data_IF_818701907891
#
_entry.id   IF_818701907891
#
_cell.length_a   1.000
_cell.length_b   1.000
_cell.length_c   1.000
_cell.angle_alpha   90.00
_cell.angle_beta   90.00
_cell.angle_gamma   90.00
#
_symmetry.space_group_name_H-M   'P 1'
#
loop_
_entity.id
_entity.type
_entity.pdbx_description
1 polymer ?
#
# COMPACT_ATOMS: atom_id res chain seq x y z
N UNK A 1 39.69 32.19 23.98
CA UNK A 1 39.59 31.31 25.66
C UNK A 1 38.60 32.52 25.98
N UNK A 2 36.93 32.07 26.29
CA UNK A 2 36.47 33.20 27.05
C UNK A 2 36.87 33.50 28.64
N UNK A 3 36.62 34.84 29.10
CA UNK A 3 36.96 35.68 30.49
C UNK A 3 36.45 34.86 31.54
N UNK A 4 35.35 34.44 31.09
CA UNK A 4 34.93 33.27 32.78
C UNK A 4 36.04 32.21 32.78
N UNK A 5 36.46 31.52 32.28
CA UNK A 5 36.91 30.11 32.63
C UNK A 5 38.53 30.91 32.90
N UNK A 6 38.78 31.97 32.69
CA UNK A 6 40.49 32.69 33.27
C UNK A 6 39.64 32.47 34.79
N UNK A 7 38.47 33.30 35.24
CA UNK A 7 38.43 33.42 36.47
C UNK A 7 37.69 32.50 37.00
N UNK A 8 36.93 31.31 37.01
CA UNK A 8 37.23 30.39 37.44
C UNK A 8 38.23 29.66 37.53
N UNK A 9 39.10 29.59 36.95
CA UNK A 9 40.25 28.93 37.11
C UNK A 9 41.04 29.49 38.70
N UNK A 10 41.08 31.29 38.62
CA UNK A 10 41.37 32.02 39.70
C UNK A 10 40.27 31.87 40.76
N UNK A 11 39.77 31.53 41.14
CA UNK A 11 38.96 31.29 42.29
C UNK A 11 39.12 29.53 42.73
N UNK A 12 39.48 28.78 41.66
CA UNK A 12 39.83 27.27 42.00
C UNK A 12 41.09 27.40 42.68
N UNK A 13 42.30 28.07 41.86
CA UNK A 13 43.78 28.51 42.95
C UNK A 13 43.22 29.18 44.47
N UNK A 14 42.43 30.12 44.44
CA UNK A 14 42.45 30.48 45.89
C UNK A 14 41.82 29.98 46.75
N UNK A 15 40.98 28.94 46.31
CA UNK A 15 40.04 27.90 47.42
C UNK A 15 40.67 26.60 47.61
N UNK A 16 41.58 25.93 46.75
CA UNK A 16 42.29 24.61 47.00
C UNK A 16 42.90 24.76 46.98
N UNK A 17 43.76 23.88 47.80
CA UNK A 17 45.19 23.43 48.09
C UNK A 17 45.98 22.59 46.87
N UNK A 18 46.79 22.75 46.82
CA UNK A 18 47.82 22.01 45.82
C UNK A 18 47.57 20.67 45.84
N UNK A 19 47.22 19.71 46.53
CA UNK A 19 47.05 18.26 46.41
C UNK A 19 46.04 17.82 45.81
N UNK A 20 44.62 19.08 45.87
CA UNK A 20 43.00 18.93 45.54
C UNK A 20 43.42 19.38 44.02
N UNK A 21 44.06 21.00 43.83
CA UNK A 21 43.73 20.96 42.46
C UNK A 21 44.83 19.44 41.46
N UNK A 22 45.42 18.85 41.57
CA UNK A 22 46.58 17.96 41.18
C UNK A 22 45.30 16.75 40.92
N UNK A 23 44.36 16.43 42.10
CA UNK A 23 43.37 15.46 41.97
C UNK A 23 41.99 16.27 40.52
N UNK A 24 41.73 17.63 40.78
CA UNK A 24 40.81 18.41 39.62
C UNK A 24 41.51 18.08 38.54
N UNK A 25 43.16 18.36 38.01
CA UNK A 25 43.29 17.89 37.10
C UNK A 25 43.85 16.91 36.41
N UNK A 26 43.36 15.84 37.38
CA UNK A 26 43.43 13.72 37.18
C UNK A 26 42.28 14.01 36.45
N UNK A 27 41.17 14.44 37.09
CA UNK A 27 39.78 13.92 36.66
C UNK A 27 39.34 14.36 35.32
N UNK A 28 40.11 16.53 35.13
CA UNK A 28 39.64 16.78 34.18
C UNK A 28 40.33 16.11 32.77
N UNK A 29 41.32 15.79 33.18
CA UNK A 29 42.32 14.62 32.47
C UNK A 29 41.47 13.57 31.72
N UNK A 30 41.15 13.24 32.80
CA UNK A 30 40.24 11.80 32.78
C UNK A 30 38.85 12.15 31.66
N UNK A 31 38.34 13.11 32.58
CA UNK A 31 37.05 13.57 31.54
C UNK A 31 37.10 13.89 30.27
N UNK A 32 38.32 14.89 29.63
CA UNK A 32 38.76 15.28 28.41
C UNK A 32 39.18 13.97 27.85
N UNK A 33 39.69 12.82 28.23
CA UNK A 33 39.80 11.46 27.52
C UNK A 33 38.62 11.08 27.03
N UNK A 34 37.70 10.80 28.00
CA UNK A 34 36.37 10.11 28.17
C UNK A 34 35.38 10.80 27.04
N UNK A 35 35.50 12.00 27.20
CA UNK A 35 34.98 12.66 26.20
C UNK A 35 35.17 12.87 24.55
N UNK A 36 36.97 12.53 24.10
CA UNK A 36 37.41 12.37 22.95
C UNK A 36 37.14 11.68 22.65
N UNK A 37 36.78 10.02 23.12
CA UNK A 37 36.84 9.18 22.80
C UNK A 37 35.16 8.49 22.17
N UNK A 38 34.45 9.42 23.29
CA UNK A 38 33.16 9.34 23.02
C UNK A 38 32.95 10.35 21.55
N UNK A 39 33.68 11.42 21.38
CA UNK A 39 33.35 12.31 20.53
C UNK A 39 33.66 11.53 18.92
N UNK A 40 34.59 10.17 19.01
CA UNK A 40 35.09 9.72 18.38
C UNK A 40 34.70 8.20 18.03
N UNK A 41 33.60 7.77 19.25
CA UNK A 41 32.80 6.83 18.64
C UNK A 41 31.34 7.64 17.87
N UNK A 42 31.01 9.03 17.90
CA UNK A 42 29.80 9.55 17.81
C UNK A 42 30.15 9.82 16.39
N UNK A 43 31.10 10.11 16.47
CA UNK A 43 31.57 10.48 14.73
C UNK A 43 31.67 9.48 13.99
N UNK A 44 32.04 8.38 14.27
CA UNK A 44 32.30 7.60 13.36
C UNK A 44 31.02 6.76 12.87
N UNK A 45 29.90 6.61 14.13
CA UNK A 45 29.03 6.03 13.85
C UNK A 45 28.20 6.95 13.24
N UNK A 46 27.89 8.58 12.92
CA UNK A 46 27.63 9.19 12.16
C UNK A 46 28.01 9.20 10.86
N UNK A 47 29.27 8.81 10.24
CA UNK A 47 29.94 8.80 9.25
C UNK A 47 29.17 7.35 8.43
N UNK A 48 29.20 6.07 9.24
CA UNK A 48 28.53 5.10 9.08
C UNK A 48 27.17 5.14 8.46
N UNK A 49 26.26 5.68 9.36
CA UNK A 49 24.74 6.06 8.99
C UNK A 49 25.40 7.11 7.67
N UNK A 50 25.93 8.08 7.43
CA UNK A 50 25.89 8.80 6.17
C UNK A 50 26.31 7.86 4.88
N UNK A 51 27.21 6.85 5.21
CA UNK A 51 27.32 6.25 3.69
C UNK A 51 26.04 5.04 3.71
N UNK A 52 25.58 4.63 5.11
CA UNK A 52 24.71 3.44 4.48
C UNK A 52 23.02 4.66 3.97
N UNK A 53 23.23 5.67 4.11
CA UNK A 53 21.98 6.01 3.62
C UNK A 53 22.45 6.41 2.53
N UNK A 54 23.55 6.75 1.99
CA UNK A 54 24.08 7.08 0.66
C UNK A 54 23.63 5.79 -0.17
N UNK A 55 24.11 4.57 0.16
CA UNK A 55 23.81 3.70 -0.32
C UNK A 55 22.09 3.21 -0.93
N UNK A 56 21.77 3.98 0.36
CA UNK A 56 20.44 3.01 0.05
C UNK A 56 19.73 4.03 -0.85
N UNK A 57 19.66 5.00 -1.45
CA UNK A 57 19.86 6.29 -1.89
C UNK A 57 20.16 5.80 -3.38
N UNK A 58 21.08 5.19 -3.49
CA UNK A 58 21.90 4.30 -4.99
C UNK A 58 20.82 3.16 -5.19
N UNK A 59 20.51 2.31 -4.23
CA UNK A 59 19.98 1.09 -4.46
C UNK A 59 18.50 1.98 -4.76
N UNK A 60 17.36 2.98 -4.10
CA UNK A 60 16.41 3.42 -4.38
C UNK A 60 16.12 4.07 -5.77
N UNK A 61 17.81 4.44 -6.20
CA UNK A 61 17.46 5.16 -7.22
C UNK A 61 17.60 4.26 -8.88
N UNK A 62 18.27 3.07 -8.26
CA UNK A 62 18.56 1.91 -9.26
C UNK A 62 17.14 1.15 -9.70
N UNK A 63 16.56 0.87 -8.36
CA UNK A 63 14.69 0.47 -8.52
C UNK A 63 14.15 1.18 -9.15
N UNK A 64 13.98 2.57 -8.79
CA UNK A 64 13.07 3.59 -9.44
C UNK A 64 13.41 3.58 -11.39
N UNK A 65 14.77 3.10 -11.60
CA UNK A 65 15.23 3.57 -13.07
C UNK A 65 15.21 1.62 -13.36
N UNK A 66 15.05 1.21 -12.55
CA UNK A 66 14.12 -0.37 -13.28
C UNK A 66 12.66 -0.40 -13.56
N UNK A 67 11.84 0.06 -12.10
CA UNK A 67 10.67 0.29 -12.49
C UNK A 67 9.88 0.74 -14.03
N UNK A 68 10.77 2.63 -14.03
CA UNK A 68 11.02 3.24 -14.94
C UNK A 68 10.66 2.56 -16.51
N UNK A 69 11.32 1.71 -16.86
CA UNK A 69 12.28 0.62 -17.79
C UNK A 69 10.66 -0.31 -17.93
N UNK A 70 10.36 -1.01 -17.07
CA UNK A 70 9.42 -2.30 -17.37
C UNK A 70 8.03 -1.47 -17.24
N UNK A 71 7.71 -0.52 -16.51
CA UNK A 71 6.31 0.56 -17.00
C UNK A 71 6.81 0.70 -18.29
N UNK A 72 7.71 1.82 -19.11
CA UNK A 72 7.80 1.63 -20.56
C UNK A 72 7.66 0.59 -21.43
N UNK A 73 8.42 -0.69 -20.73
CA UNK A 73 7.73 -1.94 -21.49
C UNK A 73 6.50 -2.32 -21.85
N UNK A 74 5.60 -2.35 -20.32
CA UNK A 74 4.38 -2.77 -20.14
C UNK A 74 3.42 -1.83 -21.39
N UNK A 75 3.84 -0.57 -21.39
CA UNK A 75 3.00 0.89 -22.16
C UNK A 75 3.08 -0.02 -23.81
N UNK A 76 4.63 -0.14 -24.04
CA UNK A 76 5.05 -0.34 -25.22
C UNK A 76 4.15 -2.14 -25.75
N UNK A 77 3.78 -2.69 -25.16
CA UNK A 77 3.48 -4.39 -25.06
C UNK A 77 1.69 -3.97 -25.11
N UNK A 78 0.84 -3.19 -24.35
CA UNK A 78 -0.42 -2.59 -24.46
C UNK A 78 -0.59 -1.99 -25.89
N UNK A 79 0.15 -1.02 -26.15
CA UNK A 79 -0.32 -0.07 -27.48
C UNK A 79 -0.11 -0.90 -28.34
N UNK A 80 0.83 -1.88 -28.49
CA UNK A 80 1.03 -3.07 -29.62
C UNK A 80 -0.20 -3.91 -29.88
N UNK A 81 -0.73 -4.93 -28.56
CA UNK A 81 -1.71 -5.24 -28.05
C UNK A 81 -3.19 -4.23 -29.03
N UNK A 82 -3.27 -3.56 -28.88
CA UNK A 82 -3.96 -2.64 -28.69
C UNK A 82 -4.43 -2.46 -30.44
N UNK A 83 -3.33 -2.04 -30.86
CA UNK A 83 -3.06 -2.04 -32.39
C UNK A 83 -3.30 -3.57 -33.25
N UNK A 84 -2.61 -4.61 -32.52
CA UNK A 84 -3.63 -6.29 -32.98
C UNK A 84 -4.58 -6.36 -32.89
N UNK A 85 -5.21 -5.88 -31.95
CA UNK A 85 -7.02 -6.09 -31.71
C UNK A 85 -7.98 -4.67 -32.48
N UNK A 86 -7.47 -3.83 -32.81
CA UNK A 86 -7.82 -2.41 -33.99
C UNK A 86 -8.06 -3.09 -35.08
N UNK A 87 -6.36 -3.61 -35.75
CA UNK A 87 -6.64 -4.51 -36.90
C UNK A 87 -7.49 -5.52 -37.13
N UNK A 88 -7.82 -6.80 -35.74
CA UNK A 88 -8.42 -7.92 -35.45
C UNK A 88 -9.91 -7.48 -35.82
N UNK A 89 -10.29 -6.39 -35.58
CA UNK A 89 -11.95 -5.62 -35.11
C UNK A 89 -12.04 -4.93 -36.34
N UNK A 90 -11.16 -4.24 -37.40
CA UNK A 90 -11.53 -3.75 -38.65
C UNK A 90 -11.08 -5.32 -39.75
N UNK A 91 -11.04 -6.10 -39.75
CA UNK A 91 -10.99 -6.91 -40.37
C UNK A 91 -12.67 -7.78 -40.22
N UNK A 92 -13.57 -7.60 -40.87
CA UNK A 92 -15.24 -7.98 -41.53
C UNK A 92 -14.80 -9.18 -41.30
N UNK A 93 -14.52 -10.11 -40.07
CA UNK A 93 -14.81 -11.55 -39.96
C UNK A 93 -15.81 -12.06 -41.38
N UNK A 94 -15.39 -12.93 -42.00
CA UNK A 94 -16.14 -13.35 -43.17
C UNK A 94 -17.38 -13.95 -42.72
N UNK A 95 -17.57 -14.58 -41.05
CA UNK A 95 -18.84 -14.57 -40.55
C UNK A 95 -19.80 -13.63 -40.61
N UNK A 96 -19.82 -12.87 -41.88
CA UNK A 96 -20.96 -11.88 -42.20
C UNK A 96 -22.27 -12.91 -42.78
N UNK A 97 -21.91 -13.83 -42.85
CA UNK A 97 -23.00 -15.02 -43.04
C UNK A 97 -23.75 -15.67 -41.68
N UNK A 98 -23.56 -14.97 -40.23
CA UNK A 98 -23.96 -15.65 -38.86
C UNK A 98 -25.55 -15.54 -39.48
N UNK A 99 -26.06 -16.97 -39.59
CA UNK A 99 -27.60 -16.82 -39.30
C UNK A 99 -28.13 -16.12 -38.22
N UNK A 100 -29.20 -15.96 -38.57
CA UNK A 100 -29.84 -14.80 -37.28
C UNK A 100 -29.82 -15.07 -35.42
N UNK A 101 -29.61 -16.88 -35.55
CA UNK A 101 -29.97 -17.43 -34.38
C UNK A 101 -28.69 -17.13 -33.87
N UNK A 102 -27.03 -17.25 -34.10
CA UNK A 102 -26.03 -17.18 -33.61
C UNK A 102 -25.83 -15.81 -33.44
N UNK A 103 -26.50 -14.46 -34.50
CA UNK A 103 -26.50 -12.84 -33.55
C UNK A 103 -27.20 -12.97 -32.33
N UNK A 104 -28.41 -13.86 -32.30
CA UNK A 104 -29.34 -14.35 -31.07
C UNK A 104 -28.47 -14.79 -29.81
N UNK A 105 -27.77 -16.01 -30.21
CA UNK A 105 -26.73 -16.49 -28.87
C UNK A 105 -25.81 -15.80 -28.71
N UNK A 106 -25.48 -15.26 -29.35
CA UNK A 106 -24.25 -13.94 -28.61
C UNK A 106 -24.85 -12.86 -28.21
N UNK A 107 -25.75 -12.40 -28.25
CA UNK A 107 -26.41 -11.36 -27.97
C UNK A 107 -27.00 -12.09 -26.79
N UNK A 108 -27.53 -13.30 -26.35
CA UNK A 108 -27.92 -13.87 -25.04
C UNK A 108 -26.89 -13.82 -24.67
N UNK A 109 -26.04 -14.44 -24.42
CA UNK A 109 -24.52 -14.80 -23.99
C UNK A 109 -23.68 -13.66 -23.36
N UNK A 110 -23.68 -12.79 -23.95
CA UNK A 110 -23.56 -11.11 -23.29
C UNK A 110 -25.05 -10.68 -22.28
N UNK A 111 -25.67 -10.61 -22.73
CA UNK A 111 -26.82 -10.07 -21.60
C UNK A 111 -26.83 -11.15 -20.34
N UNK A 112 -26.33 -12.37 -20.41
CA UNK A 112 -26.10 -13.46 -19.48
C UNK A 112 -25.08 -12.98 -18.44
N UNK A 113 -23.90 -12.83 -19.33
CA UNK A 113 -22.67 -12.27 -18.34
C UNK A 113 -23.27 -11.29 -17.91
N UNK A 114 -24.22 -10.12 -17.98
CA UNK A 114 -23.77 -8.93 -17.31
C UNK A 114 -25.06 -9.20 -15.85
N UNK A 115 -26.17 -10.49 -16.20
CA UNK A 115 -27.02 -10.77 -14.97
C UNK A 115 -25.98 -11.36 -13.87
N UNK A 116 -25.20 -12.44 -14.57
CA UNK A 116 -24.09 -13.11 -13.66
C UNK A 116 -23.36 -12.46 -13.18
N UNK A 117 -23.28 -10.87 -13.69
CA UNK A 117 -21.51 -10.43 -12.83
C UNK A 117 -22.43 -9.74 -11.56
N UNK A 118 -23.32 -9.63 -10.81
CA UNK A 118 -23.24 -9.34 -9.44
C UNK A 118 -22.93 -10.43 -8.70
N UNK A 119 -23.03 -11.69 -8.67
CA UNK A 119 -22.99 -12.56 -7.92
C UNK A 119 -21.73 -13.21 -7.82
N UNK A 120 -20.78 -13.38 -9.56
CA UNK A 120 -19.32 -13.11 -9.22
C UNK A 120 -18.56 -12.10 -8.56
N UNK A 121 -19.33 -10.87 -9.02
CA UNK A 121 -18.25 -9.91 -8.24
C UNK A 121 -18.60 -10.31 -6.59
N UNK A 122 -19.70 -10.87 -6.24
CA UNK A 122 -19.66 -10.81 -4.52
C UNK A 122 -18.89 -12.35 -4.69
N UNK A 123 -18.95 -13.43 -5.19
CA UNK A 123 -18.31 -14.28 -4.86
C UNK A 123 -16.62 -13.97 -4.62
N UNK A 124 -15.76 -13.29 -5.86
CA UNK A 124 -14.59 -12.82 -5.83
C UNK A 124 -14.74 -11.82 -4.72
N UNK A 125 -15.08 -11.50 -3.86
CA UNK A 125 -14.74 -10.42 -2.71
C UNK A 125 -15.02 -11.11 -1.63
N UNK A 126 -15.66 -12.75 -1.02
CA UNK A 126 -15.77 -13.83 -0.34
C UNK A 126 -14.31 -14.49 -0.23
N UNK A 127 -13.61 -14.69 -1.44
CA UNK A 127 -12.27 -15.15 -1.81
C UNK A 127 -11.55 -14.16 -1.61
N UNK A 128 -11.38 -12.86 -1.05
CA UNK A 128 -10.74 -11.76 -1.36
C UNK A 128 -9.86 -11.17 -2.58
N UNK A 129 -10.52 -11.81 -3.57
CA UNK A 129 -9.99 -11.30 -4.91
C UNK A 129 -10.02 -10.31 -5.52
N UNK A 130 -9.83 -9.25 -4.85
CA UNK A 130 -10.19 -7.45 -5.51
C UNK A 130 -9.72 -7.19 -6.99
N UNK A 131 -9.28 -8.08 -7.45
CA UNK A 131 -8.74 -7.98 -8.73
C UNK A 131 -9.48 -8.23 -9.71
N UNK A 132 -9.95 -9.80 -9.35
CA UNK A 132 -10.82 -10.15 -10.39
C UNK A 132 -12.46 -9.89 -10.42
N UNK A 133 -12.18 -9.27 -9.01
CA UNK A 133 -13.96 -8.74 -9.37
C UNK A 133 -13.96 -6.81 -9.88
N UNK A 134 -12.92 -5.98 -9.41
CA UNK A 134 -12.13 -4.78 -10.37
C UNK A 134 -12.94 -5.40 -11.79
N UNK A 135 -12.08 -6.06 -12.26
CA UNK A 135 -11.71 -6.63 -13.81
C UNK A 135 -12.99 -7.10 -14.15
N UNK A 136 -13.42 -8.14 -13.40
CA UNK A 136 -14.80 -8.77 -14.04
C UNK A 136 -16.29 -7.38 -14.46
N UNK A 137 -16.29 -6.49 -13.30
CA UNK A 137 -16.95 -5.46 -12.96
C UNK A 137 -16.76 -3.99 -14.74
N UNK A 138 -15.18 -3.81 -14.79
CA UNK A 138 -15.16 -3.30 -15.38
C UNK A 138 -15.62 -3.85 -17.53
N UNK A 139 -15.13 -5.50 -17.46
CA UNK A 139 -15.55 -5.79 -18.57
C UNK A 139 -17.15 -6.08 -18.57
N UNK A 140 -17.78 -6.02 -18.02
CA UNK A 140 -19.62 -5.69 -17.12
C UNK A 140 -19.82 -4.42 -17.64
N UNK A 141 -19.05 -3.10 -17.34
CA UNK A 141 -19.26 -1.82 -17.93
C UNK A 141 -19.12 -1.60 -19.55
N UNK A 142 -18.19 -2.16 -19.52
CA UNK A 142 -17.70 -2.08 -21.20
C UNK A 142 -18.71 -2.51 -22.07
N UNK A 143 -19.17 -3.93 -21.88
CA UNK A 143 -20.53 -4.88 -22.19
C UNK A 143 -21.80 -4.35 -22.47
N UNK A 144 -21.87 -3.39 -21.52
CA UNK A 144 -23.52 -2.94 -20.71
C UNK A 144 -23.60 -1.28 -21.90
N UNK A 145 -22.29 -0.91 -21.74
CA UNK A 145 -21.92 0.40 -22.43
C UNK A 145 -22.20 -0.20 -24.19
N UNK A 146 -21.50 -1.16 -24.74
CA UNK A 146 -21.43 -1.67 -26.09
C UNK A 146 -22.47 -2.24 -26.66
N UNK A 147 -23.69 -2.56 -25.89
CA UNK A 147 -24.65 -3.04 -25.83
C UNK A 147 -25.72 -1.95 -25.95
N UNK A 148 -25.77 -1.04 -24.98
CA UNK A 148 -26.46 0.12 -25.00
C UNK A 148 -25.99 1.85 -26.49
N UNK A 149 -25.15 1.31 -26.89
CA UNK A 149 -24.41 2.42 -28.03
C UNK A 149 -24.72 1.27 -29.69
N UNK A 150 -24.73 -0.03 -29.30
CA UNK A 150 -24.55 -1.05 -30.85
C UNK A 150 -25.88 -1.78 -31.24
N UNK A 151 -26.60 -1.93 -30.26
CA UNK A 151 -27.85 -2.59 -30.66
C UNK A 151 -29.01 -1.85 -32.10
N UNK A 152 -28.26 -2.54 -33.22
CA UNK A 152 -29.11 -1.98 -34.53
C UNK A 152 -30.58 -2.59 -34.49
N UNK A 153 -30.78 -2.80 -33.08
CA UNK A 153 -32.46 -3.06 -32.86
C UNK A 153 -33.28 -2.82 -31.89
N UNK A 154 -32.57 -1.54 -31.58
CA UNK A 154 -33.23 -0.84 -30.42
C UNK A 154 -32.68 -1.00 -29.12
N UNK A 155 -33.29 0.24 -28.31
CA UNK A 155 -32.54 0.34 -27.04
C UNK A 155 -32.44 -1.24 -26.24
N UNK A 156 -31.01 -1.20 -25.66
CA UNK A 156 -31.33 -2.29 -24.83
C UNK A 156 -32.14 -2.48 -23.53
N UNK A 157 -32.66 -1.20 -22.95
CA UNK A 157 -34.19 -1.13 -22.18
C UNK A 157 -35.73 -1.64 -22.53
N UNK A 158 -35.56 -1.60 -23.88
CA UNK A 158 -36.69 -2.22 -24.85
C UNK A 158 -36.61 -3.96 -25.00
N UNK A 159 -35.82 -4.29 -25.04
CA UNK A 159 -35.72 -5.65 -25.29
C UNK A 159 -35.66 -6.44 -24.14
N UNK A 160 -34.83 -5.66 -23.01
CA UNK A 160 -33.98 -6.58 -21.79
C UNK A 160 -34.61 -5.69 -20.58
N UNK A 161 -36.25 -5.24 -19.85
CA UNK A 161 -36.19 -4.46 -18.89
C UNK A 161 -35.72 -4.94 -17.80
N UNK A 162 -35.33 -6.17 -17.52
CA UNK A 162 -34.51 -6.15 -16.26
C UNK A 162 -33.86 -6.03 -16.19
N UNK A 163 -32.50 -6.13 -17.35
CA UNK A 163 -31.04 -5.64 -17.23
C UNK A 163 -31.16 -4.33 -16.80
N UNK A 164 -31.89 -3.23 -17.64
CA UNK A 164 -32.09 -2.15 -16.75
C UNK A 164 -32.20 -1.37 -15.60
N UNK A 165 -33.39 -2.04 -15.27
CA UNK A 165 -33.56 -2.49 -13.64
C UNK A 165 -32.25 -2.74 -13.02
N UNK A 166 -31.48 -3.78 -12.93
CA UNK A 166 -30.27 -4.04 -12.45
C UNK A 166 -29.11 -3.44 -12.61
N UNK A 167 -29.09 -3.03 -13.88
CA UNK A 167 -27.77 -2.81 -13.67
C UNK A 167 -26.85 -1.16 -12.55
N UNK A 168 -28.49 -0.65 -11.92
CA UNK A 168 -28.23 0.48 -10.76
C UNK A 168 -27.12 -0.29 -10.18
N UNK A 169 -27.87 -1.15 -9.70
CA UNK A 169 -27.21 -2.04 -8.42
C UNK A 169 -26.15 -3.19 -9.16
N UNK A 170 -25.88 -3.40 -9.62
CA UNK A 170 -24.64 -3.41 -10.34
C UNK A 170 -23.47 -2.63 -10.27
N UNK A 171 -23.81 -1.53 -10.76
CA UNK A 171 -22.91 0.00 -10.70
C UNK A 171 -22.86 0.00 -9.09
N UNK A 172 -23.39 -0.12 -8.29
CA UNK A 172 -23.10 0.35 -7.25
C UNK A 172 -22.42 -0.64 -6.40
N UNK A 173 -21.76 -2.08 -6.52
CA UNK A 173 -20.87 -2.78 -6.51
C UNK A 173 -19.52 -2.17 -6.35
N UNK A 174 -19.37 -1.76 -7.64
CA UNK A 174 -17.95 -0.65 -8.02
C UNK A 174 -17.65 0.05 -6.64
N UNK A 175 -18.68 0.13 -5.86
CA UNK A 175 -18.10 1.45 -4.36
C UNK A 175 -17.83 0.19 -3.41
N UNK A 176 -18.59 -0.51 -3.45
CA UNK A 176 -18.68 -1.94 -2.14
C UNK A 176 -17.10 -2.36 -2.81
N UNK A 177 -16.50 -2.95 -4.39
CA UNK A 177 -15.43 -3.32 -4.53
C UNK A 177 -14.35 -2.52 -3.60
N UNK A 178 -14.65 -1.31 -4.25
CA UNK A 178 -13.44 -0.26 -3.74
C UNK A 178 -13.34 -0.30 -2.26
N UNK A 179 -14.46 -0.40 -1.27
CA UNK A 179 -14.16 -0.60 0.21
C UNK A 179 -13.59 -1.48 0.78
N UNK A 180 -14.02 -2.59 0.12
CA UNK A 180 -13.32 -3.75 0.57
C UNK A 180 -11.80 -3.54 0.23
N UNK A 181 -11.54 -3.44 -1.22
CA UNK A 181 -10.18 -3.21 -0.94
C UNK A 181 -9.47 -2.44 -0.49
N UNK A 182 -9.86 -1.07 -0.02
CA UNK A 182 -9.13 0.18 0.72
C UNK A 182 -9.35 -0.73 2.32
N UNK A 183 -10.46 -1.28 2.45
CA UNK A 183 -10.39 -2.07 4.16
C UNK A 183 -9.02 -3.05 4.17
N UNK A 184 -9.53 -3.77 3.12
CA UNK A 184 -7.59 -4.68 3.17
C UNK A 184 -6.56 -4.42 3.08
N UNK A 185 -5.93 -3.42 2.42
CA UNK A 185 -5.06 -2.56 2.32
C UNK A 185 -4.72 -1.92 3.77
N UNK A 186 -6.00 -1.41 4.64
CA UNK A 186 -5.36 -0.70 5.73
C UNK A 186 -5.17 -2.10 6.96
N UNK A 187 -5.70 -2.61 6.79
CA UNK A 187 -6.08 -3.79 7.60
C UNK A 187 -4.27 -4.14 7.28
N UNK A 188 -4.12 -4.85 5.91
CA UNK A 188 -2.48 -5.29 6.17
C UNK A 188 -1.24 -4.39 6.60
N UNK A 189 -1.41 -2.61 5.97
CA UNK A 189 -0.80 -1.79 6.31
C UNK A 189 -0.37 -1.70 8.12
N UNK A 190 -1.86 -1.81 8.46
CA UNK A 190 -2.09 -2.43 10.40
C UNK A 190 -0.92 -3.36 10.91
N UNK A 191 -1.25 -4.83 10.53
CA UNK A 191 -0.62 -5.93 10.17
C UNK A 191 0.92 -5.79 10.69
N UNK A 192 1.38 -5.02 9.34
CA UNK A 192 2.71 -4.91 9.41
C UNK A 192 3.82 -4.27 10.14
N UNK A 193 2.75 -3.05 10.55
CA UNK A 193 3.63 -1.49 11.49
C UNK A 193 2.92 -2.16 12.88
N UNK A 194 2.27 -3.47 13.57
CA UNK A 194 2.25 -3.98 14.23
C UNK A 194 3.40 -5.33 14.58
N UNK A 195 4.16 -5.41 13.85
CA UNK A 195 5.11 -6.71 13.72
C UNK A 195 4.24 -7.89 13.64
N UNK A 196 3.05 -8.13 14.03
CA UNK A 196 2.22 -9.69 13.77
C UNK A 196 2.42 -10.13 13.12
N UNK A 197 2.92 -11.44 13.05
CA UNK A 197 2.41 -12.57 12.23
C UNK A 197 1.24 -12.98 12.00
N UNK A 198 0.83 -12.52 10.92
CA UNK A 198 -0.81 -13.13 10.62
C UNK A 198 -0.52 -15.02 10.33
N UNK A 199 -0.95 -15.29 11.47
CA UNK A 199 -1.44 -16.62 11.17
C UNK A 199 -2.73 -16.72 10.17
N UNK A 200 -2.61 -17.36 9.34
CA UNK A 200 -3.09 -17.61 8.23
C UNK A 200 -4.39 -18.50 8.88
N UNK A 201 -5.26 -17.74 9.23
CA UNK A 201 -7.24 -18.51 9.05
C UNK A 201 -7.49 -18.99 7.86
N UNK A 202 -7.55 -20.09 6.97
CA UNK A 202 -7.05 -20.72 6.24
C UNK A 202 -6.85 -22.36 5.53
N UNK A 203 -7.24 -23.42 5.70
CA UNK A 203 -7.14 -24.98 5.50
C UNK A 203 -5.91 -25.65 5.52
N UNK A 204 -6.12 -26.35 6.48
CA UNK A 204 -5.18 -28.01 6.15
C UNK A 204 -4.55 -28.11 4.61
N UNK A 205 -3.72 -28.42 4.92
CA UNK A 205 -3.01 -29.10 3.40
C UNK A 205 -2.17 -28.03 3.00
N UNK A 206 -1.06 -27.54 3.27
CA UNK A 206 0.27 -27.41 2.62
C UNK A 206 1.09 -26.50 3.18
N UNK A 207 1.84 -27.27 4.58
CA UNK A 207 3.10 -26.00 5.03
C UNK A 207 3.97 -25.43 4.04
N UNK A 208 3.78 -24.66 3.56
CA UNK A 208 4.66 -23.71 3.17
C UNK A 208 4.68 -22.51 3.98
N UNK A 209 5.49 -21.89 4.95
CA UNK A 209 5.26 -20.73 5.88
C UNK A 209 5.44 -19.73 4.73
N UNK A 210 4.07 -18.89 4.00
CA UNK A 210 4.36 -18.09 2.99
C UNK A 210 5.03 -16.88 3.96
N UNK A 211 5.94 -15.74 2.94
CA UNK A 211 6.30 -14.89 3.90
C UNK A 211 5.55 -13.66 4.51
N UNK A 212 5.74 -13.07 5.98
CA UNK A 212 5.03 -12.00 6.22
C UNK A 212 4.20 -10.94 5.44
N UNK A 213 4.78 -10.20 3.97
CA UNK A 213 4.32 -9.51 3.29
C UNK A 213 4.13 -10.26 1.50
N UNK A 214 2.57 -11.04 1.15
CA UNK A 214 2.86 -11.26 -0.13
C UNK A 214 2.75 -10.01 -0.73
N UNK A 215 3.94 -10.07 -1.38
CA UNK A 215 3.75 -8.38 -2.16
C UNK A 215 2.70 -8.55 -3.29
N UNK A 216 2.22 -9.84 -3.87
CA UNK A 216 1.91 -9.85 -5.21
C UNK A 216 0.36 -9.76 -4.91
N UNK A 217 -0.45 -10.03 -3.47
CA UNK A 217 -1.44 -9.88 -2.90
C UNK A 217 -2.09 -8.27 -2.77
N UNK A 218 -0.79 -7.63 -2.32
CA UNK A 218 -0.83 -6.29 -2.11
C UNK A 218 -0.57 -5.61 -3.73
N UNK A 219 0.05 -6.09 -4.39
CA UNK A 219 0.15 -5.76 -5.70
C UNK A 219 -1.21 -5.76 -6.40
N UNK A 220 -2.24 -7.07 -6.07
CA UNK A 220 -3.21 -7.44 -6.46
C UNK A 220 -4.38 -6.41 -6.71
N UNK A 221 -4.33 -5.96 -4.95
CA UNK A 221 -5.46 -4.77 -4.13
C UNK A 221 -4.69 -3.54 -5.06
N UNK A 222 -3.93 -3.22 -4.97
CA UNK A 222 -3.50 -1.15 -5.50
C UNK A 222 -4.16 -1.88 -7.26
N UNK A 223 -3.21 -2.76 -7.47
CA UNK A 223 -4.29 -3.02 -8.96
C UNK A 223 -5.29 -2.94 -9.30
N UNK A 224 -6.45 -3.62 -8.37
CA UNK A 224 -7.92 -3.26 -8.28
C UNK A 224 -8.50 -2.02 -7.86
N UNK A 225 -7.71 -1.16 -7.20
CA UNK A 225 -7.98 -0.02 -6.87
C UNK A 225 -7.99 1.62 -8.09
N UNK A 226 -6.52 0.74 -8.69
CA UNK A 226 -6.11 1.63 -9.99
C UNK A 226 -7.58 0.98 -11.16
N UNK A 227 -7.85 0.14 -11.29
CA UNK A 227 -8.70 -0.09 -12.67
C UNK A 227 -9.87 0.30 -12.07
N UNK A 228 -10.85 1.01 -10.85
CA UNK A 228 -11.87 0.93 -10.25
C UNK A 228 -12.09 2.18 -10.29
N UNK A 229 -11.13 2.93 -10.04
CA UNK A 229 -10.76 4.64 -10.04
C UNK A 229 -9.39 5.05 -10.67
N UNK A 230 -9.52 5.46 -12.05
CA UNK A 230 -8.16 6.07 -12.88
C UNK A 230 -7.78 6.92 -11.79
N UNK A 231 -6.99 6.85 -10.70
CA UNK A 231 -6.46 7.85 -10.07
C UNK A 231 -4.76 7.73 -10.50
N UNK A 232 -4.35 9.27 -10.38
CA UNK A 232 -3.26 9.35 -11.20
C UNK A 232 -1.85 9.07 -9.95
N UNK A 233 -0.90 8.53 -10.44
CA UNK A 233 0.10 7.94 -9.38
C UNK A 233 0.06 8.54 -8.05
N UNK A 234 0.07 9.66 -8.29
CA UNK A 234 0.06 10.83 -7.29
C UNK A 234 -1.07 11.06 -6.15
N UNK A 235 -2.31 10.23 -6.46
CA UNK A 235 -3.30 10.32 -5.91
C UNK A 235 -3.26 8.68 -5.08
N UNK A 236 -2.90 8.22 -5.70
CA UNK A 236 -2.70 6.61 -5.57
C UNK A 236 -1.27 6.60 -4.06
N UNK A 237 -0.85 7.16 -4.51
CA UNK A 237 0.49 7.60 -3.29
C UNK A 237 -0.71 8.07 -1.99
N UNK A 238 -1.14 9.22 -2.31
CA UNK A 238 -1.80 10.23 -0.92
C UNK A 238 -3.06 8.92 -0.06
N UNK A 239 -3.61 8.44 -1.49
CA UNK A 239 -4.18 6.95 -0.71
C UNK A 239 -3.57 6.16 0.03
N UNK A 240 -2.52 5.66 -0.12
CA UNK A 240 -1.55 4.73 0.57
C UNK A 240 -1.51 5.74 1.73
N UNK A 241 -0.76 6.92 1.48
CA UNK A 241 0.06 7.74 2.62
C UNK A 241 -1.53 7.99 3.63
N UNK A 242 -2.33 8.03 3.34
CA UNK A 242 -3.84 8.44 4.25
C UNK A 242 -4.32 7.06 4.85
N UNK A 243 -4.04 5.83 4.29
CA UNK A 243 -4.19 4.43 4.89
C UNK A 243 -3.50 4.55 5.79
N UNK A 244 -1.88 4.36 5.81
CA UNK A 244 -0.30 4.49 6.20
C UNK A 244 -0.72 4.98 7.83
N UNK A 245 -0.88 6.88 7.49
CA UNK A 245 -1.65 7.22 8.70
C UNK A 245 -2.49 7.28 9.38
N UNK A 246 -3.90 6.46 8.96
CA UNK A 246 -4.72 6.24 9.28
C UNK A 246 -4.30 4.96 10.24
N UNK A 247 -3.46 4.66 9.90
CA UNK A 247 -2.70 3.34 10.82
C UNK A 247 -2.30 3.46 11.95
N UNK A 248 -1.17 4.39 11.85
CA UNK A 248 -0.22 5.28 13.04
C UNK A 248 -1.05 5.63 14.05
N UNK A 249 -2.16 6.41 13.44
CA UNK A 249 -2.95 6.98 14.64
C UNK A 249 -4.28 5.82 15.19
N UNK A 250 -4.57 5.19 14.77
CA UNK A 250 -5.27 4.31 15.13
C UNK A 250 -3.95 3.61 16.36
N UNK A 251 -2.74 3.10 15.92
CA UNK A 251 -1.75 2.89 16.68
C UNK A 251 -1.29 3.46 18.05
N UNK A 252 -1.26 4.69 17.93
CA UNK A 252 -0.63 5.55 18.99
C UNK A 252 -1.82 5.89 19.62
N UNK A 253 -3.31 5.34 19.38
CA UNK A 253 -4.81 6.00 20.15
C UNK A 253 -4.16 4.44 20.91
N UNK A 254 -3.97 3.50 20.39
CA UNK A 254 -4.02 1.63 21.31
C UNK A 254 -2.52 2.14 22.23
N UNK A 255 -1.36 3.04 21.95
CA UNK A 255 -0.60 3.21 22.88
C UNK A 255 -0.81 3.93 24.25
N UNK A 256 -1.63 4.96 23.73
CA UNK A 256 -2.26 6.13 24.85
C UNK A 256 -2.94 5.43 25.58
N UNK A 257 -4.37 4.37 24.95
CA UNK A 257 -4.82 3.52 26.52
C UNK A 257 -3.93 1.95 26.81
N UNK A 258 -3.24 1.55 26.48
CA UNK A 258 -2.27 0.56 27.23
C UNK A 258 -1.48 1.46 28.14
N UNK A 259 -1.19 2.52 27.53
CA UNK A 259 -0.01 3.67 29.09
C UNK A 259 -0.82 4.48 30.02
N UNK A 260 -2.22 4.34 29.85
CA UNK A 260 -3.46 4.54 30.84
C UNK A 260 -3.46 3.49 31.72
N UNK A 261 -3.39 2.42 31.32
CA UNK A 261 -3.69 0.87 31.91
C UNK A 261 -3.00 0.24 33.16
N UNK A 262 -1.36 1.31 33.02
CA UNK A 262 0.09 0.64 33.78
C UNK A 262 0.22 1.65 34.48
N UNK A 263 0.17 1.31 35.84
CA UNK A 263 0.54 1.71 36.79
C UNK A 263 0.23 2.21 38.54
N UNK A 264 -0.29 2.07 39.68
CA UNK A 264 -0.03 0.60 40.11
C UNK A 264 -0.70 0.91 41.67
N UNK A 265 -1.33 -0.29 41.65
CA UNK A 265 -2.36 -0.42 42.58
C UNK A 265 -2.20 -1.71 43.74
N UNK A 266 -0.30 -1.77 43.97
CA UNK A 266 -0.02 -1.79 45.24
C UNK A 266 0.95 -1.66 46.05
N UNK A 267 0.93 -0.29 46.37
CA UNK A 267 1.51 0.47 47.43
C UNK A 267 1.02 0.70 48.92
N UNK A 268 0.04 -0.10 48.98
CA UNK A 268 -0.64 0.42 50.12
C UNK A 268 -1.35 -0.92 51.06
N UNK A 269 -0.09 -1.70 51.32
CA UNK A 269 -0.15 -2.59 52.30
C UNK A 269 1.21 -2.45 53.20
N UNK A 270 1.47 -2.03 54.03
CA UNK A 270 2.46 -1.92 54.89
C UNK A 270 1.68 -0.31 56.06
N UNK A 271 0.90 -1.17 57.05
CA UNK A 271 0.83 -0.75 58.44
C UNK A 271 -0.14 -1.78 59.28
#
# INVERSE_FOLDING_TARGET
>A
MSADVLQEVEQLFQSKGIPQIREAEAALRHQVSEKTQELRRVVGESYNDLIATADALVEISSCASEITHEVEGIRRDVKELNERVQLAWREPSKAAASTSYEAQFALGSRVKFLLDTPEAVWACLEEQDHLGAAARFLQASDLHRLLSEGSGGGPLGSRFPLLHHQWPTTRALRNEVWEHALQRLTARCKAHMRGEKVVGEGNIGQDEAGPMFDPESTAQTLAALLLLRPLGGAELLKTLLKAVRGALESSLEALELHGASGEPEQAAEAR
#
